data_IF_621268550701
#
_entry.id   IF_621268550701
#
_cell.length_a   1.000
_cell.length_b   1.000
_cell.length_c   1.000
_cell.angle_alpha   90.00
_cell.angle_beta   90.00
_cell.angle_gamma   90.00
#
_symmetry.space_group_name_H-M   'P 1'
#
loop_
_entity.id
_entity.type
_entity.pdbx_description
1 polymer ?
#
# COMPACT_ATOMS: atom_id res chain seq x y z
N UNK A 1 12.58 18.30 6.10
CA UNK A 1 13.59 17.31 4.95
C UNK A 1 13.70 15.50 5.65
N UNK A 2 13.28 15.17 4.62
CA UNK A 2 13.02 13.01 5.26
C UNK A 2 14.52 13.03 5.57
N UNK A 3 14.43 12.53 6.43
CA UNK A 3 15.45 11.53 6.64
C UNK A 3 15.93 10.69 7.07
N UNK A 4 16.82 9.59 7.05
CA UNK A 4 16.96 7.95 7.17
C UNK A 4 16.13 7.79 8.27
N UNK A 5 16.11 8.45 9.78
CA UNK A 5 15.39 7.66 10.33
C UNK A 5 13.63 7.70 9.66
N UNK A 6 13.35 8.76 9.23
CA UNK A 6 12.08 8.59 9.14
C UNK A 6 11.83 8.04 8.15
N UNK A 7 12.62 7.15 7.05
CA UNK A 7 12.16 6.10 6.21
C UNK A 7 12.61 4.89 6.78
N UNK A 8 13.46 4.70 7.97
CA UNK A 8 13.35 3.75 8.48
C UNK A 8 12.54 3.41 9.06
N UNK A 9 11.43 4.30 9.71
CA UNK A 9 9.87 4.27 10.47
C UNK A 9 9.00 3.70 9.14
N UNK A 10 9.26 4.07 8.29
CA UNK A 10 8.24 3.67 7.02
C UNK A 10 8.81 2.46 6.61
N UNK A 11 9.78 1.71 6.90
CA UNK A 11 10.33 0.30 6.67
C UNK A 11 9.54 -0.53 7.39
N UNK A 12 9.29 -0.29 8.61
CA UNK A 12 9.17 -0.79 9.95
C UNK A 12 7.33 -0.84 9.82
N UNK A 13 6.83 0.43 9.55
CA UNK A 13 5.50 0.26 8.94
C UNK A 13 4.73 -0.99 7.61
N UNK A 14 5.77 -0.49 6.47
CA UNK A 14 5.86 -1.85 5.49
C UNK A 14 5.81 -2.64 5.82
N UNK A 15 7.19 -3.45 6.58
CA UNK A 15 7.07 -4.71 6.95
C UNK A 15 5.97 -5.38 7.64
N UNK A 16 5.63 -4.56 8.23
CA UNK A 16 4.74 -5.28 9.62
C UNK A 16 3.26 -5.27 8.20
N UNK A 17 2.75 -4.13 7.50
CA UNK A 17 1.97 -4.44 6.39
C UNK A 17 1.84 -5.92 5.64
N UNK A 18 3.05 -6.14 4.68
CA UNK A 18 3.29 -7.09 4.05
C UNK A 18 3.24 -8.39 4.56
N UNK A 19 3.69 -8.72 5.74
CA UNK A 19 3.62 -9.22 6.80
C UNK A 19 1.79 -9.93 7.11
N UNK A 20 1.34 -8.75 7.50
CA UNK A 20 0.10 -9.19 7.39
C UNK A 20 -1.04 -9.53 6.21
N UNK A 21 -0.69 -8.66 5.32
CA UNK A 21 -1.21 -8.93 3.78
C UNK A 21 -0.84 -10.77 3.70
N UNK A 22 0.40 -10.74 3.72
CA UNK A 22 0.68 -12.53 2.84
C UNK A 22 0.25 -13.51 4.03
N UNK A 23 -0.11 -12.87 5.36
CA UNK A 23 -0.91 -13.90 6.05
C UNK A 23 -2.31 -14.37 5.87
N UNK A 24 -3.14 -13.44 5.63
CA UNK A 24 -4.57 -12.75 5.16
C UNK A 24 -4.97 -13.60 4.29
N UNK A 25 -5.89 -14.23 4.23
CA UNK A 25 -7.03 -14.92 3.09
C UNK A 25 -8.26 -13.81 2.88
N UNK A 26 -8.28 -14.25 1.40
CA UNK A 26 -9.48 -12.84 0.75
C UNK A 26 -10.62 -13.07 1.58
N UNK A 27 -10.41 -13.06 2.92
CA UNK A 27 -11.96 -12.79 3.97
C UNK A 27 -12.44 -11.32 3.83
N UNK A 28 -13.53 -10.80 2.81
CA UNK A 28 -13.52 -9.35 2.25
C UNK A 28 -13.28 -8.04 3.66
N UNK A 29 -14.35 -8.68 4.69
CA UNK A 29 -14.09 -7.94 6.02
C UNK A 29 -13.16 -7.37 6.22
N UNK A 30 -12.10 -8.42 5.87
CA UNK A 30 -10.69 -8.13 6.58
C UNK A 30 -9.98 -7.21 5.47
N UNK A 31 -9.68 -7.92 3.96
CA UNK A 31 -9.20 -7.18 3.57
C UNK A 31 -9.79 -5.87 3.11
N UNK A 32 -10.73 -5.62 3.21
CA UNK A 32 -11.13 -4.20 3.47
C UNK A 32 -10.37 -3.06 4.33
N UNK A 33 -10.43 -3.76 5.74
CA UNK A 33 -9.62 -3.49 6.88
C UNK A 33 -8.27 -3.33 6.83
N UNK A 34 -7.28 -4.42 6.27
CA UNK A 34 -6.25 -4.03 5.76
C UNK A 34 -5.81 -3.39 4.85
N UNK A 35 -6.67 -3.15 3.81
CA UNK A 35 -6.26 -2.28 2.52
C UNK A 35 -6.35 -0.63 3.19
N UNK A 36 -7.09 -0.32 4.12
CA UNK A 36 -7.59 0.68 4.30
C UNK A 36 -6.50 1.42 5.08
N UNK A 37 -5.75 0.24 5.95
CA UNK A 37 -4.69 0.55 6.20
C UNK A 37 -3.52 0.93 5.37
N UNK A 38 -3.30 0.32 4.44
CA UNK A 38 -2.70 0.30 2.87
C UNK A 38 -2.91 2.01 2.69
N UNK A 39 -3.88 2.71 2.72
CA UNK A 39 -3.95 3.70 2.16
C UNK A 39 -3.25 4.85 3.30
N UNK A 40 -3.56 4.39 4.23
CA UNK A 40 -3.11 5.59 5.43
C UNK A 40 -1.65 5.21 5.20
N UNK A 41 -0.79 4.12 5.29
CA UNK A 41 0.21 4.13 4.91
C UNK A 41 0.71 5.04 4.17
N UNK A 42 0.20 4.91 2.67
CA UNK A 42 0.18 5.79 1.66
C UNK A 42 -0.04 7.01 1.71
N UNK A 43 -0.30 7.44 2.66
CA UNK A 43 -0.49 9.13 2.63
C UNK A 43 0.97 9.38 3.51
N UNK A 44 1.37 8.43 4.34
CA UNK A 44 2.78 8.63 4.90
C UNK A 44 3.99 8.98 3.64
N UNK A 45 3.76 7.52 3.25
CA UNK A 45 4.60 7.57 2.01
C UNK A 45 4.74 8.90 1.34
N UNK A 46 3.50 9.56 0.64
CA UNK A 46 3.17 11.08 -0.33
C UNK A 46 4.03 12.41 0.69
N UNK A 47 3.79 11.85 2.05
CA UNK A 47 4.98 13.13 2.46
C UNK A 47 6.26 12.84 2.94
N UNK A 48 6.87 11.93 2.96
CA UNK A 48 7.65 11.48 3.33
C UNK A 48 9.09 10.55 2.14
N UNK A 49 8.43 9.98 1.64
CA UNK A 49 9.31 9.29 0.63
C UNK A 49 8.84 9.54 -0.65
N UNK A 50 7.83 10.30 -1.34
CA UNK A 50 7.54 10.31 -2.46
C UNK A 50 8.51 11.59 -3.00
N UNK A 51 9.16 12.79 -2.30
CA UNK A 51 9.58 13.43 -2.65
C UNK A 51 11.02 12.90 -3.18
N UNK A 52 11.73 12.17 -2.53
CA UNK A 52 13.02 10.90 -2.75
C UNK A 52 12.77 10.19 -4.50
N UNK A 53 11.62 10.03 -4.58
CA UNK A 53 11.30 8.97 -5.94
C UNK A 53 12.28 9.88 -7.13
N UNK A 54 12.03 10.72 -7.68
CA UNK A 54 12.79 10.95 -8.97
C UNK A 54 14.13 11.26 -8.73
N UNK A 55 15.23 10.76 -7.78
CA UNK A 55 16.34 10.40 -7.21
C UNK A 55 16.81 8.59 -7.96
N UNK A 56 15.74 8.26 -7.76
CA UNK A 56 15.68 6.64 -7.83
C UNK A 56 15.30 6.33 -9.53
N UNK A 57 13.71 6.74 -9.41
CA UNK A 57 13.11 6.19 -10.78
C UNK A 57 11.79 7.52 -10.63
N UNK A 58 12.35 8.41 -12.12
CA UNK A 58 11.65 8.87 -12.57
C UNK A 58 9.93 9.41 -12.72
N UNK A 59 9.77 7.87 -12.54
CA UNK A 59 8.20 7.71 -13.33
C UNK A 59 7.67 6.93 -11.97
N UNK A 60 8.11 6.30 -11.28
CA UNK A 60 8.01 5.31 -9.95
C UNK A 60 7.09 6.32 -9.31
N UNK A 61 6.57 7.51 -9.10
CA UNK A 61 6.03 8.48 -7.99
C UNK A 61 4.77 8.34 -8.91
N UNK A 62 4.81 8.48 -9.98
CA UNK A 62 3.01 8.42 -10.80
C UNK A 62 2.50 7.54 -10.90
N UNK A 63 3.57 6.24 -11.37
CA UNK A 63 3.09 4.98 -10.80
C UNK A 63 2.47 4.64 -9.31
N UNK A 64 3.11 5.33 -8.18
CA UNK A 64 2.95 4.94 -6.85
C UNK A 64 1.30 5.60 -6.49
N UNK A 65 1.81 6.75 -7.05
CA UNK A 65 0.21 7.26 -6.81
C UNK A 65 -1.17 6.74 -7.72
N UNK A 66 -0.96 6.26 -9.08
CA UNK A 66 -1.83 5.41 -9.40
C UNK A 66 -1.97 4.39 -8.86
N UNK A 67 -1.31 3.47 -8.39
CA UNK A 67 -1.59 2.30 -7.97
C UNK A 67 -2.59 2.72 -6.37
N UNK A 68 -2.33 3.49 -5.66
CA UNK A 68 -2.90 4.32 -4.50
C UNK A 68 -4.38 4.62 -5.21
N UNK A 69 -4.49 5.64 -6.18
CA UNK A 69 -5.78 5.73 -6.26
C UNK A 69 -6.32 4.39 -6.80
N UNK A 70 -6.08 3.38 -7.43
CA UNK A 70 -7.02 2.14 -8.06
C UNK A 70 -7.29 1.25 -7.23
N UNK A 71 -6.29 1.19 -5.89
CA UNK A 71 -6.21 0.61 -4.64
C UNK A 71 -7.85 1.13 -3.57
N UNK A 72 -7.74 2.39 -3.79
CA UNK A 72 -8.75 3.23 -3.39
C UNK A 72 -9.94 2.75 -3.83
N UNK A 73 -10.00 3.24 -4.92
CA UNK A 73 -11.40 2.77 -5.83
C UNK A 73 -12.02 1.40 -5.95
N UNK A 74 -10.85 0.61 -5.62
CA UNK A 74 -11.70 -1.17 -5.55
C UNK A 74 -11.90 -1.71 -4.11
N UNK A 75 -11.56 -0.65 -3.13
CA UNK A 75 -12.15 -0.63 -1.80
C UNK A 75 -13.44 0.08 -1.70
N UNK A 76 -13.21 1.13 -1.85
CA UNK A 76 -14.45 1.73 -2.41
C UNK A 76 -15.80 0.14 -2.52
N UNK A 77 -15.35 0.04 -3.54
CA UNK A 77 -16.45 -0.85 -4.38
C UNK A 77 -16.61 -1.98 -3.53
N UNK A 78 -15.72 -2.71 -2.98
CA UNK A 78 -15.35 -4.00 -1.60
C UNK A 78 -16.53 -3.48 -0.78
N UNK A 79 -16.28 -2.04 -0.44
CA UNK A 79 -17.42 -1.86 0.61
C UNK A 79 -19.18 -1.64 0.12
N UNK A 80 -19.04 -1.93 -1.12
CA UNK A 80 -20.21 -1.09 -1.46
C UNK A 80 -20.74 -2.73 -1.88
N UNK A 81 -19.98 -3.50 -2.20
CA UNK A 81 -20.51 -4.92 -2.72
C UNK A 81 -20.80 -5.43 -1.47
N UNK A 82 -20.83 -5.56 -0.26
CA UNK A 82 -20.37 -5.88 1.29
C UNK A 82 -21.81 -5.65 1.87
N UNK A 83 -22.20 -4.16 1.62
CA UNK A 83 -23.51 -3.56 1.99
C UNK A 83 -24.41 -3.92 1.27
N UNK A 84 -24.15 -4.37 -0.15
CA UNK A 84 -25.90 -4.60 -0.91
C UNK A 84 -26.10 -5.93 -1.40
N UNK A 85 -24.50 -6.68 -1.59
CA UNK A 85 -24.92 -8.09 -1.83
C UNK A 85 -23.78 -9.02 -1.10
N UNK A 86 -23.50 -9.41 -0.07
CA UNK A 86 -22.78 -9.93 0.90
C UNK A 86 -22.52 -11.45 0.75
N UNK A 87 -23.42 -12.09 0.12
CA UNK A 87 -23.27 -13.46 -0.62
C UNK A 87 -23.16 -13.42 -2.41
N UNK A 88 -23.19 -12.13 -2.85
CA UNK A 88 -22.62 -12.24 -4.28
C UNK A 88 -21.07 -13.31 -4.39
N UNK A 89 -20.86 -13.96 -4.93
CA UNK A 89 -19.67 -14.80 -5.81
C UNK A 89 -18.33 -13.07 -5.64
N UNK A 90 -18.84 -12.00 -6.42
CA UNK A 90 -18.05 -10.75 -6.66
C UNK A 90 -17.63 -10.13 -5.72
N UNK A 91 -17.97 -10.53 -4.58
CA UNK A 91 -17.48 -10.13 -2.91
C UNK A 91 -15.69 -10.49 -2.92
N UNK A 92 -16.03 -12.18 -2.96
CA UNK A 92 -14.60 -13.04 -2.81
C UNK A 92 -13.99 -12.45 -3.92
N UNK A 93 -14.53 -12.52 -5.22
CA UNK A 93 -13.61 -12.13 -6.26
C UNK A 93 -13.07 -10.80 -6.40
N UNK A 94 -12.94 -9.73 -6.17
CA UNK A 94 -13.42 -8.63 -5.60
C UNK A 94 -11.56 -8.56 -4.56
N UNK A 95 -12.40 -9.32 -3.02
CA UNK A 95 -11.55 -9.53 -2.30
C UNK A 95 -10.39 -10.22 -2.61
N UNK A 96 -10.04 -11.13 -2.93
CA UNK A 96 -8.55 -11.59 -3.66
C UNK A 96 -8.08 -10.30 -4.33
N UNK A 97 -8.71 -10.00 -5.57
CA UNK A 97 -8.33 -9.07 -6.41
C UNK A 97 -7.56 -7.93 -5.61
N UNK A 98 -8.11 -7.47 -4.93
CA UNK A 98 -7.74 -6.19 -4.26
C UNK A 98 -6.19 -6.39 -3.11
N UNK A 99 -6.43 -8.24 -2.82
CA UNK A 99 -5.33 -8.55 -2.14
C UNK A 99 -4.01 -8.78 -2.93
N UNK A 100 -4.21 -9.30 -3.94
CA UNK A 100 -2.96 -9.27 -4.59
C UNK A 100 -2.44 -8.03 -5.03
N UNK A 101 -3.33 -7.07 -5.36
CA UNK A 101 -2.70 -5.95 -5.77
C UNK A 101 -1.84 -5.10 -4.52
N UNK A 102 -2.59 -5.18 -3.51
CA UNK A 102 -2.12 -4.19 -2.59
C UNK A 102 -1.00 -5.18 -2.22
N UNK A 103 -0.24 -6.50 -2.39
CA UNK A 103 0.94 -7.23 -1.97
C UNK A 103 1.57 -7.01 -2.55
N UNK A 104 1.44 -6.42 -4.02
CA UNK A 104 2.31 -6.32 -5.09
C UNK A 104 2.72 -4.90 -4.89
N UNK A 105 1.82 -4.03 -4.29
CA UNK A 105 2.31 -2.36 -4.04
C UNK A 105 3.09 -2.33 -2.85
N UNK A 106 2.81 -2.93 -2.10
CA UNK A 106 3.23 -2.76 -0.47
C UNK A 106 5.05 -3.48 -0.72
N UNK A 107 5.04 -4.63 -1.94
CA UNK A 107 6.42 -5.20 -1.52
C UNK A 107 7.02 -4.74 -2.50
N UNK A 108 6.40 -3.68 -3.70
CA UNK A 108 7.13 -2.80 -4.56
C UNK A 108 7.77 -1.45 -3.43
N UNK A 109 6.98 -1.01 -2.77
CA UNK A 109 7.11 -0.08 -1.84
C UNK A 109 8.38 -0.35 -0.70
N UNK A 110 8.55 -1.55 -0.42
CA UNK A 110 9.90 -1.91 0.73
C UNK A 110 10.79 -1.93 -0.10
N UNK A 111 10.54 -2.31 -1.75
CA UNK A 111 12.04 -2.25 -2.44
C UNK A 111 13.10 -0.27 -2.53
N UNK A 112 12.03 0.41 -2.75
CA UNK A 112 12.24 1.70 -3.15
C UNK A 112 12.47 2.32 -2.19
N UNK A 113 11.69 1.85 -0.79
CA UNK A 113 12.26 2.39 0.47
C UNK A 113 13.22 2.30 1.11
N UNK A 114 14.05 1.26 0.66
CA UNK A 114 14.75 0.59 0.59
C UNK A 114 16.14 1.37 0.29
N UNK A 115 16.36 1.02 -0.89
CA UNK A 115 16.75 1.70 -1.62
C UNK A 115 17.12 3.50 -1.31
N UNK A 116 15.65 4.32 -1.14
CA UNK A 116 15.66 5.16 -0.41
C UNK A 116 16.56 5.77 0.65
N UNK A 117 16.56 4.55 1.64
CA UNK A 117 17.44 4.93 2.93
C UNK A 117 18.63 4.82 2.94
N UNK A 118 19.54 4.56 1.49
CA UNK A 118 20.79 4.40 1.52
C UNK A 118 20.99 6.27 1.28
N UNK A 119 19.93 6.69 0.50
CA UNK A 119 20.84 8.04 -0.17
C UNK A 119 19.76 9.01 1.06
N UNK A 120 18.72 8.59 1.96
CA UNK A 120 19.06 10.23 2.88
C UNK A 120 20.03 10.22 3.92
N UNK A 121 19.87 11.55 4.59
CA UNK A 121 20.72 12.11 5.48
C UNK A 121 20.58 11.55 6.58
N UNK A 122 21.96 11.31 7.50
CA UNK A 122 21.77 10.69 8.49
C UNK A 122 20.48 11.38 9.52
N UNK A 123 20.11 10.87 10.75
CA UNK A 123 19.04 11.98 11.05
C UNK A 123 18.69 11.17 12.38
#
# INVERSE_FOLDING_TARGET
>A
MTTHDDLEGLLVQQRSLLERLNALGPVAGEVLELGTEVLRFAELEEQAFFPLLPLLDPIARAELAHEHFEIGEDLKLLEWLIATTPDSPDVEILAAAVLRRARAHVERDGRLLLQASRLALPG
#
